data_IF_903121530446
#
_entry.id   IF_903121530446
#
_cell.length_a   1.000
_cell.length_b   1.000
_cell.length_c   1.000
_cell.angle_alpha   90.00
_cell.angle_beta   90.00
_cell.angle_gamma   90.00
#
_symmetry.space_group_name_H-M   'P 1'
#
loop_
_entity.id
_entity.type
_entity.pdbx_description
1 polymer ?
#
# COMPACT_ATOMS: atom_id res chain seq x y z
N UNK A 1 -20.39 -22.37 22.70
CA UNK A 1 -19.38 -21.26 22.55
C UNK A 1 -19.99 -20.28 22.20
N UNK A 2 -20.01 -19.10 22.44
CA UNK A 2 -20.61 -17.98 21.90
C UNK A 2 -19.36 -17.72 20.61
N UNK A 3 -19.92 -17.25 19.10
CA UNK A 3 -19.14 -17.61 17.79
C UNK A 3 -17.92 -15.83 18.22
N UNK A 4 -16.68 -16.09 18.14
CA UNK A 4 -15.72 -15.38 17.92
C UNK A 4 -15.62 -14.24 17.14
N UNK A 5 -16.10 -12.79 17.33
CA UNK A 5 -16.90 -11.61 16.48
C UNK A 5 -15.27 -11.25 15.37
N UNK A 6 -15.58 -12.10 14.39
CA UNK A 6 -14.76 -11.48 12.78
C UNK A 6 -13.43 -11.63 13.12
N UNK A 7 -12.37 -11.73 13.09
CA UNK A 7 -11.01 -11.58 12.96
C UNK A 7 -10.96 -10.73 11.58
N UNK A 8 -10.56 -9.34 11.75
CA UNK A 8 -10.80 -9.00 10.41
C UNK A 8 -9.27 -9.00 9.54
N UNK A 9 -9.40 -9.62 8.59
CA UNK A 9 -8.42 -10.29 8.03
C UNK A 9 -7.50 -8.76 7.30
N UNK A 10 -6.15 -8.77 7.81
CA UNK A 10 -5.93 -7.73 6.85
C UNK A 10 -5.49 -7.70 5.49
N UNK A 11 -5.71 -7.22 4.86
CA UNK A 11 -5.06 -7.02 3.22
C UNK A 11 -3.51 -6.33 3.07
N UNK A 12 -3.49 -7.08 1.97
CA UNK A 12 -1.61 -6.77 1.85
C UNK A 12 -1.92 -6.71 0.24
N UNK A 13 -1.39 -5.26 0.10
CA UNK A 13 -1.34 -5.34 -1.39
C UNK A 13 0.49 -4.99 -2.23
N UNK A 14 0.42 -5.41 -3.13
CA UNK A 14 1.79 -5.39 -3.83
C UNK A 14 2.11 -4.71 -5.26
N UNK A 15 2.74 -3.46 -4.67
CA UNK A 15 2.49 -2.39 -5.61
C UNK A 15 3.92 -2.19 -6.50
N UNK A 16 3.84 -1.88 -7.60
CA UNK A 16 5.10 -1.29 -8.54
C UNK A 16 5.05 0.47 -8.53
N UNK A 17 5.82 1.39 -7.39
CA UNK A 17 6.14 2.45 -7.42
C UNK A 17 6.66 2.82 -8.45
N UNK A 18 6.92 2.31 -9.36
CA UNK A 18 7.29 3.13 -10.66
C UNK A 18 9.10 3.11 -10.72
N UNK A 19 9.52 3.35 -11.94
CA UNK A 19 10.81 4.48 -12.30
C UNK A 19 11.46 5.08 -11.19
N UNK A 20 10.83 6.13 -10.43
CA UNK A 20 11.37 7.13 -9.77
C UNK A 20 10.37 8.33 -9.90
N UNK A 21 10.01 8.56 -11.06
CA UNK A 21 8.53 9.39 -11.24
C UNK A 21 7.28 9.07 -10.19
N UNK A 22 6.80 10.11 -9.80
CA UNK A 22 5.44 9.91 -9.09
C UNK A 22 4.15 9.80 -9.84
N UNK A 23 4.30 10.62 -11.11
CA UNK A 23 3.08 10.52 -11.51
C UNK A 23 3.32 9.37 -12.17
N UNK A 24 4.00 8.70 -12.82
CA UNK A 24 3.84 7.08 -13.53
C UNK A 24 3.44 5.64 -11.88
N UNK A 25 2.99 6.08 -11.01
CA UNK A 25 2.78 5.27 -10.18
C UNK A 25 0.98 5.22 -11.10
N UNK A 26 0.35 3.83 -11.01
CA UNK A 26 -0.73 3.56 -11.73
C UNK A 26 -1.73 4.02 -10.17
N UNK A 27 -2.86 4.80 -10.64
CA UNK A 27 -3.95 5.57 -9.76
C UNK A 27 -4.83 4.68 -8.59
N UNK A 28 -4.62 3.18 -9.21
CA UNK A 28 -4.33 2.53 -8.18
C UNK A 28 -3.62 2.17 -6.82
N UNK A 29 -2.47 2.47 -7.37
CA UNK A 29 -1.19 2.07 -6.18
C UNK A 29 -1.46 3.24 -5.37
N UNK A 30 -1.59 4.76 -6.15
CA UNK A 30 -1.42 5.83 -5.16
C UNK A 30 -2.28 5.90 -3.86
N UNK A 31 -4.08 4.79 -4.72
CA UNK A 31 -4.81 5.19 -3.93
C UNK A 31 -4.40 4.04 -2.45
N UNK A 32 -4.23 3.05 -3.02
CA UNK A 32 -3.66 2.20 -2.20
C UNK A 32 -2.37 2.55 -1.11
N UNK A 33 -1.69 3.23 -1.24
CA UNK A 33 -0.82 4.10 -0.68
C UNK A 33 -1.22 5.31 0.47
N UNK A 34 -2.30 5.44 0.04
CA UNK A 34 -3.03 6.86 0.81
C UNK A 34 -4.06 6.07 1.92
N UNK A 35 -4.11 4.95 1.55
CA UNK A 35 -5.74 4.13 2.48
C UNK A 35 -4.59 3.14 3.68
N UNK A 36 -3.11 3.11 3.38
CA UNK A 36 -2.52 2.24 4.03
C UNK A 36 -2.34 2.34 5.07
N UNK A 37 -2.49 2.00 6.78
CA UNK A 37 -2.20 2.10 7.98
C UNK A 37 -1.02 1.37 8.01
N UNK A 38 -0.48 0.99 7.13
CA UNK A 38 1.35 0.58 7.32
C UNK A 38 1.72 0.35 5.67
N UNK A 39 3.05 1.34 5.26
CA UNK A 39 3.36 1.29 4.12
C UNK A 39 4.87 0.57 4.23
N UNK A 40 5.13 -0.64 3.68
CA UNK A 40 6.34 -1.29 3.40
C UNK A 40 7.03 -0.73 2.16
N UNK A 41 8.33 -0.08 2.08
CA UNK A 41 8.97 0.05 0.76
C UNK A 41 10.67 0.12 0.48
N UNK A 42 10.85 -0.21 -0.32
CA UNK A 42 12.34 -0.28 -0.16
C UNK A 42 13.53 0.92 -0.52
N UNK A 43 14.59 0.78 -0.66
CA UNK A 43 15.38 2.24 -0.85
C UNK A 43 15.23 2.66 -2.17
N UNK A 44 14.80 1.68 -3.45
CA UNK A 44 14.43 2.61 -4.86
C UNK A 44 13.22 3.32 -5.18
N UNK A 45 12.20 3.37 -3.93
CA UNK A 45 10.98 4.13 -4.33
C UNK A 45 11.69 5.86 -4.14
N UNK A 46 11.11 6.75 -4.45
CA UNK A 46 11.25 8.19 -4.49
C UNK A 46 10.64 8.79 -3.36
N UNK A 47 11.68 9.36 -2.55
CA UNK A 47 10.98 9.94 -1.45
C UNK A 47 9.32 10.75 -1.39
N UNK A 48 9.38 11.42 -2.77
CA UNK A 48 8.36 12.07 -3.20
C UNK A 48 7.07 11.24 -3.29
N UNK A 49 7.16 9.97 -3.16
CA UNK A 49 5.66 8.94 -3.12
C UNK A 49 5.55 9.14 -1.57
N UNK A 50 5.99 9.37 -0.72
CA UNK A 50 5.72 8.77 0.59
C UNK A 50 5.14 9.69 1.13
#
# INVERSE_FOLDING_TARGET
MPADKTKQTGRVYIIGAGPGDPELITVKGLRCIREADVLIYDHLVSEELL
#
